data_IF_844096598345
#
_entry.id   IF_844096598345
#
_cell.length_a   1.000
_cell.length_b   1.000
_cell.length_c   1.000
_cell.angle_alpha   90.00
_cell.angle_beta   90.00
_cell.angle_gamma   90.00
#
_symmetry.space_group_name_H-M   'P 1'
#
loop_
_entity.id
_entity.type
_entity.pdbx_description
1 polymer ?
#
# COMPACT_ATOMS: atom_id res chain seq x y z
N UNK A 1 16.77 8.30 8.22
CA UNK A 1 17.22 8.43 7.38
C UNK A 1 15.76 7.39 6.68
N UNK A 2 14.76 8.32 5.69
CA UNK A 2 13.72 7.55 4.78
C UNK A 2 13.89 7.55 3.72
N UNK A 3 13.47 6.19 3.01
CA UNK A 3 13.23 6.27 1.72
C UNK A 3 12.03 5.65 1.26
N UNK A 4 11.15 6.42 0.53
CA UNK A 4 9.79 5.76 -0.62
C UNK A 4 10.18 5.73 -1.74
N UNK A 5 9.45 4.52 -2.18
CA UNK A 5 9.61 3.93 -3.99
C UNK A 5 8.87 5.49 -4.63
N UNK A 6 9.07 5.84 -5.61
CA UNK A 6 8.48 6.38 -6.58
C UNK A 6 8.14 6.08 -7.13
N UNK A 7 7.80 5.07 -6.94
CA UNK A 7 6.17 4.25 -8.21
C UNK A 7 4.73 4.69 -7.41
N UNK A 8 3.51 4.45 -8.77
CA UNK A 8 2.56 5.52 -7.86
C UNK A 8 1.71 4.56 -7.22
N UNK A 9 0.95 4.78 -6.58
CA UNK A 9 0.05 3.50 -6.09
C UNK A 9 -0.47 2.59 -6.86
N UNK A 10 -0.79 2.61 -7.68
CA UNK A 10 -1.41 1.91 -8.98
C UNK A 10 -0.53 1.11 -9.35
N UNK A 11 0.74 1.71 -9.73
CA UNK A 11 1.74 0.76 -10.48
C UNK A 11 1.96 -0.35 -9.31
N UNK A 12 2.43 0.12 -7.63
CA UNK A 12 2.05 -0.90 -7.00
C UNK A 12 1.16 -1.68 -6.90
N UNK A 13 -0.15 -1.62 -7.05
CA UNK A 13 -1.34 -2.12 -6.74
C UNK A 13 -1.16 -3.31 -8.16
N UNK A 14 -0.71 -2.67 -9.59
CA UNK A 14 -0.74 -3.67 -10.60
C UNK A 14 0.32 -4.92 -10.53
N UNK A 15 1.55 -4.51 -9.73
CA UNK A 15 2.56 -5.20 -9.22
C UNK A 15 2.55 -6.60 -8.46
N UNK A 16 1.35 -5.88 -7.61
CA UNK A 16 0.75 -7.40 -6.72
C UNK A 16 -0.09 -8.53 -7.64
N UNK A 17 -0.78 -8.05 -8.48
CA UNK A 17 -0.75 -9.19 -9.57
C UNK A 17 0.25 -10.68 -10.01
N UNK A 18 1.34 -10.34 -9.14
CA UNK A 18 2.41 -11.23 -9.84
C UNK A 18 3.14 -11.54 -8.58
N UNK A 19 2.33 -11.48 -7.13
CA UNK A 19 3.25 -11.86 -6.21
C UNK A 19 1.96 -12.08 -5.05
N UNK A 20 2.36 -12.84 -3.59
CA UNK A 20 1.22 -13.46 -3.02
C UNK A 20 0.76 -11.90 -1.87
N UNK A 21 -0.64 -12.28 -1.97
CA UNK A 21 -1.55 -11.65 -1.40
C UNK A 21 -2.89 -12.13 -1.48
N UNK A 22 -3.40 -11.70 -0.44
CA UNK A 22 -4.49 -12.56 0.59
C UNK A 22 -5.96 -11.71 -0.09
N UNK A 23 -6.08 -10.09 -0.21
CA UNK A 23 -6.73 -9.59 -0.37
C UNK A 23 -6.05 -7.67 -0.23
N UNK A 24 -7.23 -7.02 -1.34
CA UNK A 24 -6.23 -5.62 -1.35
C UNK A 24 -7.64 -4.50 -0.92
N UNK A 25 -7.32 -4.12 0.49
CA UNK A 25 -8.28 -3.29 1.40
C UNK A 25 -8.31 -2.20 0.25
N UNK A 26 -9.44 -1.38 -0.04
CA UNK A 26 -9.31 0.05 -0.53
C UNK A 26 -9.83 0.63 0.48
N UNK A 27 -9.22 2.13 0.80
CA UNK A 27 -10.29 2.87 1.93
C UNK A 27 -10.20 4.04 1.02
N UNK A 28 -11.32 4.32 1.17
CA UNK A 28 -12.06 5.47 0.74
C UNK A 28 -12.85 6.80 1.34
N UNK A 29 -12.57 7.63 1.91
CA UNK A 29 -12.60 8.91 2.64
C UNK A 29 -12.91 10.05 1.83
N UNK A 30 -13.47 10.99 3.14
CA UNK A 30 -14.06 11.79 2.55
C UNK A 30 -12.04 13.14 1.90
N UNK A 31 -12.07 13.42 0.78
CA UNK A 31 -11.00 14.73 0.82
C UNK A 31 -10.80 15.35 1.46
N UNK A 32 -12.14 15.97 2.63
CA UNK A 32 -11.30 16.61 3.52
C UNK A 32 -11.35 15.67 5.08
N UNK A 33 -10.02 15.73 5.42
CA UNK A 33 -9.74 14.51 6.59
C UNK A 33 -10.80 14.77 8.27
N UNK A 34 -11.41 15.98 7.98
CA UNK A 34 -11.65 16.37 9.23
C UNK A 34 -13.42 15.44 9.61
N UNK A 35 -13.79 15.30 7.73
CA UNK A 35 -15.57 15.03 7.54
C UNK A 35 -15.27 13.70 7.55
N UNK A 36 -16.32 13.28 7.46
CA UNK A 36 -16.55 11.78 7.36
C UNK A 36 -17.53 11.59 5.75
N UNK A 37 -17.88 10.54 5.42
CA UNK A 37 -18.69 10.17 4.39
C UNK A 37 -19.86 10.59 5.19
N UNK A 38 -21.16 10.83 3.88
CA UNK A 38 -22.34 10.83 4.78
C UNK A 38 -23.00 9.11 4.50
N UNK A 39 -23.97 8.41 5.10
CA UNK A 39 -24.44 7.21 5.39
C UNK A 39 -24.75 7.61 4.34
N UNK A 40 -25.04 6.67 3.13
CA UNK A 40 -25.74 6.66 2.01
C UNK A 40 -26.46 5.55 1.96
N UNK A 41 -27.40 5.31 1.20
CA UNK A 41 -28.37 3.89 1.07
C UNK A 41 -27.24 3.08 0.44
N UNK A 42 -27.17 1.59 0.89
CA UNK A 42 -26.14 0.84 0.26
C UNK A 42 -26.98 0.71 -1.38
N UNK A 43 -27.92 0.58 -1.50
CA UNK A 43 -28.31 -0.06 -2.96
C UNK A 43 -27.92 0.67 -3.88
N UNK A 44 -27.88 2.61 -3.19
CA UNK A 44 -27.40 3.45 -4.09
C UNK A 44 -25.92 3.11 -4.39
N UNK A 45 -25.35 2.59 -3.27
CA UNK A 45 -23.51 2.94 -3.59
C UNK A 45 -23.54 1.57 -4.95
N UNK A 46 -24.26 0.19 -4.19
CA UNK A 46 -24.08 -0.67 -5.54
C UNK A 46 -24.01 0.26 -6.83
N UNK A 47 -25.18 1.02 -7.39
CA UNK A 47 -25.53 1.24 -8.16
C UNK A 47 -24.23 2.22 -8.78
N UNK A 48 -24.03 3.27 -7.55
CA UNK A 48 -22.73 4.02 -8.14
C UNK A 48 -21.48 3.23 -8.84
N UNK A 49 -21.15 2.12 -7.69
CA UNK A 49 -20.24 1.12 -8.25
C UNK A 49 -20.21 0.74 -9.63
N UNK A 50 -21.31 0.15 -9.71
CA UNK A 50 -21.37 -0.76 -10.73
C UNK A 50 -21.08 0.22 -12.05
N UNK A 51 -21.82 1.28 -12.11
CA UNK A 51 -21.68 2.31 -12.88
C UNK A 51 -20.19 3.12 -13.26
N UNK A 52 -19.31 3.14 -12.31
CA UNK A 52 -17.59 3.32 -12.41
C UNK A 52 -17.19 2.47 -12.08
N UNK A 53 -17.21 1.74 -11.97
CA UNK A 53 -16.23 0.06 -11.69
C UNK A 53 -17.17 -0.62 -12.71
N UNK A 54 -15.82 -1.12 -13.79
CA UNK A 54 -16.30 -2.23 -14.97
C UNK A 54 -16.49 -3.55 -14.61
N UNK A 55 -15.13 -4.04 -13.24
CA UNK A 55 -15.20 -5.45 -12.72
C UNK A 55 -15.73 -5.50 -11.12
N UNK A 56 -16.72 -4.65 -11.18
CA UNK A 56 -17.52 -4.65 -10.17
C UNK A 56 -17.80 -5.77 -9.12
N UNK A 57 -17.93 -6.88 -9.95
CA UNK A 57 -18.36 -8.63 -9.98
C UNK A 57 -17.52 -9.20 -8.94
N UNK A 58 -15.97 -8.18 -8.81
CA UNK A 58 -15.18 -8.82 -8.42
C UNK A 58 -14.56 -8.29 -6.95
N UNK A 59 -15.85 -7.12 -6.76
CA UNK A 59 -15.52 -6.77 -5.22
C UNK A 59 -16.05 -8.28 -4.57
N UNK A 60 -15.83 -8.58 -3.10
CA UNK A 60 -15.87 -9.51 -2.31
C UNK A 60 -16.57 -8.71 -1.03
N UNK A 61 -16.04 -7.43 -1.03
CA UNK A 61 -16.69 -7.17 0.44
C UNK A 61 -17.05 -5.34 0.05
N UNK A 62 -18.13 -5.01 1.07
CA UNK A 62 -18.28 -3.53 0.95
C UNK A 62 -18.62 -3.23 2.47
N UNK A 63 -17.86 -2.52 3.44
CA UNK A 63 -17.93 -1.80 4.71
C UNK A 63 -18.14 -0.52 4.63
N UNK A 64 -18.62 0.03 5.74
CA UNK A 64 -18.52 1.54 6.71
C UNK A 64 -17.57 1.03 7.62
N UNK A 65 -16.25 1.79 7.64
CA UNK A 65 -15.61 1.79 8.84
C UNK A 65 -15.70 2.73 10.08
N UNK A 66 -15.53 2.30 11.16
CA UNK A 66 -16.14 3.08 12.59
C UNK A 66 -15.55 4.54 12.27
N UNK A 67 -14.94 4.86 11.68
CA UNK A 67 -14.33 6.93 11.11
C UNK A 67 -14.23 7.22 10.24
N UNK A 68 -15.87 6.49 9.84
CA UNK A 68 -16.56 7.11 8.72
C UNK A 68 -16.27 7.35 7.06
N UNK A 69 -15.24 6.30 7.01
CA UNK A 69 -14.71 6.12 5.77
C UNK A 69 -15.39 4.28 4.98
N UNK A 70 -15.42 4.43 3.63
CA UNK A 70 -16.17 3.06 2.62
C UNK A 70 -14.81 2.45 2.68
N UNK A 71 -15.16 1.16 2.60
CA UNK A 71 -14.22 -0.16 2.44
C UNK A 71 -14.38 -0.94 1.51
N UNK A 72 -13.86 -1.12 0.65
CA UNK A 72 -13.91 -1.84 -0.36
C UNK A 72 -12.91 -3.08 -0.32
N UNK A 73 -13.09 -4.53 -0.39
CA UNK A 73 -12.31 -5.57 -0.60
C UNK A 73 -12.43 -6.40 -1.59
N UNK A 74 -10.80 -6.80 -2.48
CA UNK A 74 -11.14 -7.16 -4.06
C UNK A 74 -9.48 -8.30 -3.73
N UNK A 75 -9.48 -9.27 -4.27
CA UNK A 75 -8.59 -9.80 -4.93
C UNK A 75 -7.88 -8.93 -6.54
N UNK A 76 -8.87 -8.73 -7.09
CA UNK A 76 -8.40 -7.91 -8.57
C UNK A 76 -7.52 -6.18 -8.30
N UNK A 77 -6.47 -6.52 -8.94
CA UNK A 77 -5.59 -5.45 -8.86
C UNK A 77 -6.27 -4.31 -10.23
N UNK A 78 -7.12 -4.67 -11.16
CA UNK A 78 -7.54 -4.02 -12.23
C UNK A 78 -8.80 -3.75 -11.08
N UNK A 79 -9.67 -4.25 -10.30
CA UNK A 79 -10.68 -3.60 -9.58
C UNK A 79 -10.81 -2.89 -8.41
N UNK A 80 -9.65 -3.05 -7.90
CA UNK A 80 -8.69 -2.40 -7.31
C UNK A 80 -7.93 -0.98 -7.42
N UNK A 81 -7.57 -1.20 -8.47
CA UNK A 81 -7.34 0.50 -9.02
C UNK A 81 -8.32 1.25 -9.64
N UNK A 82 -9.46 0.61 -10.34
CA UNK A 82 -10.84 1.41 -10.44
C UNK A 82 -11.27 1.96 -9.26
N UNK A 83 -11.06 1.57 -8.44
CA UNK A 83 -11.68 1.85 -6.99
C UNK A 83 -10.99 3.09 -6.52
N UNK A 84 -9.18 2.71 -6.98
CA UNK A 84 -8.53 3.81 -6.56
C UNK A 84 -8.21 5.30 -7.23
N UNK A 85 -8.99 4.89 -8.35
CA UNK A 85 -8.67 5.98 -9.34
C UNK A 85 -9.88 7.23 -9.32
N UNK A 86 -11.23 7.03 -8.08
CA UNK A 86 -12.19 7.51 -7.80
C UNK A 86 -11.54 9.03 -7.48
N UNK A 87 -12.12 9.60 -8.05
CA UNK A 87 -11.71 11.13 -7.24
C UNK A 87 -13.09 12.01 -6.93
N UNK A 88 -14.16 11.08 -7.11
CA UNK A 88 -15.57 11.87 -6.53
C UNK A 88 -16.14 10.01 -5.91
N UNK A 89 -17.00 10.65 -5.18
CA UNK A 89 -18.04 9.40 -4.59
C UNK A 89 -19.40 9.99 -4.56
N UNK A 90 -20.47 9.65 -5.27
CA UNK A 90 -21.45 10.47 -5.32
C UNK A 90 -21.74 11.93 -5.27
N UNK A 91 -20.85 12.36 -5.65
CA UNK A 91 -20.70 13.68 -5.55
C UNK A 91 -19.91 14.08 -4.74
N UNK A 92 -19.61 13.69 -4.01
CA UNK A 92 -18.26 14.51 -2.77
C UNK A 92 -16.91 13.73 -3.15
N UNK A 93 -15.86 14.84 -3.33
CA UNK A 93 -14.60 14.58 -3.36
C UNK A 93 -13.80 14.01 -2.08
N UNK A 94 -13.35 12.76 -2.59
CA UNK A 94 -12.57 11.66 -1.80
C UNK A 94 -11.53 11.78 -1.93
N UNK A 95 -10.54 11.18 -1.00
CA UNK A 95 -9.51 10.51 -1.12
C UNK A 95 -9.65 9.09 -0.35
N UNK A 96 -8.66 8.42 -1.29
CA UNK A 96 -8.69 6.66 -1.67
C UNK A 96 -6.92 6.57 -1.38
N UNK A 97 -7.41 5.04 -0.58
CA UNK A 97 -5.85 4.42 -0.34
C UNK A 97 -5.86 3.16 -0.04
N UNK A 98 -4.82 2.25 0.22
CA UNK A 98 -4.88 1.08 0.68
C UNK A 98 -4.53 0.99 1.81
N UNK A 99 -4.55 -0.33 2.91
CA UNK A 99 -4.56 -1.14 3.93
C UNK A 99 -2.97 -1.85 3.76
N UNK A 100 -2.02 -1.23 3.39
CA UNK A 100 -1.15 -1.84 3.35
C UNK A 100 -0.64 -3.21 4.14
N UNK A 101 -0.93 -3.31 5.51
CA UNK A 101 -0.50 -4.26 6.42
C UNK A 101 -0.93 -5.83 5.43
N UNK A 102 -2.03 -5.46 4.70
CA UNK A 102 -2.66 -6.63 3.95
C UNK A 102 -1.79 -6.91 2.63
N UNK A 103 -1.06 -6.09 1.90
CA UNK A 103 -0.10 -6.54 0.89
C UNK A 103 1.47 -5.96 0.75
N UNK A 104 1.63 -5.85 2.10
CA UNK A 104 3.35 -5.81 2.43
C UNK A 104 3.77 -6.30 3.20
N UNK A 105 5.45 -6.91 3.26
CA UNK A 105 6.26 -7.53 4.54
C UNK A 105 7.04 -6.52 5.17
N UNK A 106 7.01 -6.73 6.11
CA UNK A 106 8.25 -5.51 6.29
C UNK A 106 9.72 -6.75 7.05
N UNK A 107 10.54 -6.18 7.44
CA UNK A 107 11.89 -7.01 8.32
C UNK A 107 13.08 -6.15 8.28
N UNK A 108 14.13 -6.51 9.24
CA UNK A 108 14.79 -6.06 9.34
C UNK A 108 16.57 -6.45 9.13
N UNK A 109 17.18 -5.89 8.29
CA UNK A 109 18.64 -6.04 8.15
C UNK A 109 19.53 -4.94 9.01
N UNK A 110 20.05 -5.75 9.73
CA UNK A 110 21.16 -5.12 10.67
C UNK A 110 22.72 -4.85 10.07
N UNK A 111 23.34 -4.37 10.57
CA UNK A 111 24.89 -4.36 10.57
C UNK A 111 24.95 -3.64 9.01
N UNK A 112 24.03 -2.44 8.30
CA UNK A 112 24.46 -1.59 7.05
C UNK A 112 25.19 -0.68 7.27
N UNK A 113 26.25 -0.27 6.52
CA UNK A 113 26.86 0.85 6.66
C UNK A 113 25.88 1.84 6.25
N UNK A 114 25.96 3.01 7.84
CA UNK A 114 25.89 4.32 7.32
C UNK A 114 25.95 5.12 6.69
N UNK A 115 27.32 5.55 5.86
CA UNK A 115 27.76 5.76 4.66
C UNK A 115 26.68 5.20 3.39
N UNK A 116 25.95 3.87 3.47
CA UNK A 116 25.38 3.17 2.87
C UNK A 116 24.02 4.03 2.03
N UNK A 117 23.81 4.80 0.89
CA UNK A 117 22.94 5.52 0.60
C UNK A 117 22.06 4.70 0.51
N UNK A 118 20.11 5.19 0.97
CA UNK A 118 19.15 4.17 0.95
C UNK A 118 18.77 3.26 -0.36
N UNK A 119 18.90 4.61 -1.66
CA UNK A 119 19.10 4.26 -2.93
C UNK A 119 19.95 2.83 -2.96
N UNK A 120 20.91 3.02 -3.32
CA UNK A 120 21.85 1.75 -3.45
C UNK A 120 21.48 0.42 -2.93
N UNK A 121 21.28 0.74 -1.75
CA UNK A 121 20.89 -0.63 -1.09
C UNK A 121 18.86 -0.87 -1.56
N UNK A 122 18.55 -0.60 -2.27
CA UNK A 122 16.82 -0.63 -2.87
C UNK A 122 17.33 -1.12 -3.73
N UNK A 123 18.01 -0.77 -5.09
CA UNK A 123 18.43 -1.58 -6.34
C UNK A 123 19.25 -2.65 -6.06
N UNK A 124 19.86 -3.04 -5.17
CA UNK A 124 20.84 -4.02 -4.90
C UNK A 124 19.93 -5.17 -4.73
N UNK A 125 18.96 -5.00 -3.49
CA UNK A 125 17.93 -5.68 -2.91
C UNK A 125 16.79 -6.10 -3.79
N UNK A 126 16.38 -4.87 -4.68
CA UNK A 126 15.50 -5.34 -6.05
C UNK A 126 16.17 -6.36 -6.96
N UNK A 127 17.26 -6.19 -6.89
CA UNK A 127 17.61 -6.85 -8.23
C UNK A 127 18.26 -8.54 -7.63
N UNK A 128 19.00 -8.44 -6.30
CA UNK A 128 18.94 -9.86 -5.83
C UNK A 128 17.67 -10.62 -5.63
N UNK A 129 16.44 -10.20 -5.52
CA UNK A 129 15.86 -10.82 -4.09
C UNK A 129 14.05 -10.91 -5.20
N UNK A 130 14.39 -10.21 -6.31
CA UNK A 130 13.31 -10.12 -7.29
C UNK A 130 12.06 -9.94 -6.74
N UNK A 131 11.95 -8.67 -5.90
CA UNK A 131 11.06 -8.22 -4.69
C UNK A 131 10.99 -6.86 -5.43
N UNK A 132 9.85 -5.48 -4.61
CA UNK A 132 9.60 -4.59 -5.06
C UNK A 132 9.68 -3.99 -3.63
N UNK A 133 10.83 -2.64 -3.59
CA UNK A 133 10.75 -1.94 -2.44
C UNK A 133 9.68 -1.05 -2.05
N UNK A 134 9.13 -0.45 -1.01
CA UNK A 134 7.88 0.59 -1.33
C UNK A 134 8.96 1.02 -0.01
N UNK A 135 9.59 1.11 0.58
CA UNK A 135 9.94 1.96 1.98
C UNK A 135 11.04 1.28 2.39
N UNK A 136 11.80 2.16 3.13
CA UNK A 136 12.93 1.91 3.76
C UNK A 136 13.06 3.06 4.92
N UNK A 137 13.77 2.90 6.34
CA UNK A 137 13.56 3.45 7.51
C UNK A 137 15.08 3.03 7.95
N UNK A 138 15.73 3.82 7.84
CA UNK A 138 17.61 3.57 8.77
C UNK A 138 17.04 4.19 9.70
N UNK A 139 17.24 3.80 11.42
CA UNK A 139 17.38 4.02 12.61
C UNK A 139 18.86 3.78 12.84
N UNK A 140 19.60 5.70 13.40
CA UNK A 140 20.64 5.90 13.43
C UNK A 140 20.27 6.06 15.31
N UNK A 141 21.27 5.26 15.79
CA UNK A 141 21.52 5.19 17.52
C UNK A 141 22.28 6.47 17.72
N UNK A 142 21.90 7.46 18.44
CA UNK A 142 22.98 8.51 18.84
C UNK A 142 24.08 7.84 19.66
N UNK A 143 25.08 8.68 19.64
CA UNK A 143 26.43 8.35 20.28
C UNK A 143 27.00 7.26 20.10
N UNK A 144 26.46 6.29 19.17
CA UNK A 144 27.24 5.17 18.20
C UNK A 144 28.29 5.53 18.14
N UNK A 145 29.19 4.85 18.83
CA UNK A 145 30.35 4.85 17.77
C UNK A 145 30.58 3.74 16.66
N UNK A 146 29.47 3.12 16.56
CA UNK A 146 29.40 1.96 14.92
C UNK A 146 28.96 2.52 14.04
N UNK A 147 29.75 3.01 13.03
CA UNK A 147 29.23 3.43 11.18
C UNK A 147 27.98 2.44 11.05
N UNK A 148 27.56 1.52 11.77
CA UNK A 148 26.46 0.55 10.94
C UNK A 148 25.07 1.03 12.09
N UNK A 149 24.31 0.81 11.33
CA UNK A 149 22.89 0.66 11.27
C UNK A 149 21.89 -0.27 10.88
N UNK A 150 20.65 -0.52 12.04
CA UNK A 150 19.28 -1.22 11.20
C UNK A 150 18.74 -0.53 10.61
N UNK A 151 18.37 -1.18 9.08
CA UNK A 151 16.87 -0.71 8.23
C UNK A 151 15.61 -1.61 8.52
N UNK A 152 14.44 -1.12 8.88
CA UNK A 152 13.38 -1.29 8.45
C UNK A 152 13.54 -1.54 6.81
N UNK A 153 12.55 -2.35 6.03
CA UNK A 153 12.23 -2.47 5.12
C UNK A 153 10.91 -3.27 4.66
N UNK A 154 10.22 -2.16 3.94
CA UNK A 154 8.75 -2.66 3.55
C UNK A 154 9.01 -3.37 2.15
N UNK A 155 9.14 -4.68 1.72
CA UNK A 155 8.28 -5.09 0.41
C UNK A 155 6.89 -4.92 -0.12
N UNK A 156 6.60 -4.95 -1.14
CA UNK A 156 5.12 -5.50 -1.53
C UNK A 156 5.32 -6.63 -1.59
N UNK A 157 3.76 -7.71 -1.57
CA UNK A 157 3.58 -8.95 -1.22
C UNK A 157 3.50 -8.98 0.47
N UNK A 158 3.11 -10.46 0.67
CA UNK A 158 2.73 -10.25 2.09
C UNK A 158 3.76 -11.64 2.72
N UNK A 159 4.64 -11.81 1.69
CA UNK A 159 5.68 -12.78 2.52
C UNK A 159 6.99 -12.52 2.13
N UNK A 160 7.42 -12.49 3.82
CA UNK A 160 8.99 -11.85 3.99
C UNK A 160 9.88 -13.01 3.32
N UNK A 161 10.54 -12.90 2.19
CA UNK A 161 11.65 -13.62 1.26
C UNK A 161 12.96 -14.74 3.04
N UNK A 162 12.67 -15.64 2.63
CA UNK A 162 14.01 -16.47 3.64
C UNK A 162 15.17 -16.25 3.56
N UNK A 163 15.53 -15.84 3.08
CA UNK A 163 17.14 -14.98 2.93
C UNK A 163 16.80 -13.68 1.73
N UNK A 164 17.41 -12.64 2.12
CA UNK A 164 18.04 -11.39 1.92
C UNK A 164 19.50 -11.46 0.99
N UNK A 165 19.29 -11.39 -0.45
CA UNK A 165 20.70 -10.80 -0.84
C UNK A 165 20.97 -9.75 -0.95
N UNK A 166 22.48 -9.20 -0.38
CA UNK A 166 23.29 -8.48 -0.58
C UNK A 166 24.24 -8.52 -1.14
#
# INVERSE_FOLDING_TARGET
MFYKSAKSLNELVMRLGNQTYAEINIVIANAEKTKKLPRTNPFLIQDFVKQSVSRHEQIENMKHTRQGKIMFTTKDPICAIQLLSLETFMGISISTDIIWENVSARFLIFDIPTSTPLGELVAEIEDKNDCIVVEMRRFLKQNSPKEMSPVLITILGTTVPEAIKI
#
